data_IF_800282571487
#
_entry.id   IF_800282571487
#
_cell.length_a   1.000
_cell.length_b   1.000
_cell.length_c   1.000
_cell.angle_alpha   90.00
_cell.angle_beta   90.00
_cell.angle_gamma   90.00
#
_symmetry.space_group_name_H-M   'P 1'
#
loop_
_entity.id
_entity.type
_entity.pdbx_description
1 polymer ?
#
# COMPACT_ATOMS: atom_id res chain seq x y z
N UNK A 1 -18.77 -2.77 23.21
CA UNK A 1 -17.85 -4.21 22.61
C UNK A 1 -18.91 -4.41 20.99
N UNK A 2 -18.23 -4.23 20.02
CA UNK A 2 -19.07 -5.17 18.94
C UNK A 2 -17.71 -5.68 18.53
N UNK A 3 -18.12 -6.91 18.59
CA UNK A 3 -17.60 -7.70 17.54
C UNK A 3 -16.98 -7.50 15.87
N UNK A 4 -15.48 -7.64 16.23
CA UNK A 4 -15.29 -7.56 14.49
C UNK A 4 -15.55 -8.43 13.87
N UNK A 5 -16.74 -9.16 13.12
CA UNK A 5 -16.98 -10.33 12.48
C UNK A 5 -15.87 -9.96 11.01
N UNK A 6 -14.88 -10.53 10.92
CA UNK A 6 -13.70 -10.58 9.87
C UNK A 6 -13.83 -11.51 9.14
N UNK A 7 -14.39 -11.34 7.76
CA UNK A 7 -14.15 -12.70 7.52
C UNK A 7 -12.18 -12.73 6.23
N UNK A 8 -12.23 -13.77 7.63
CA UNK A 8 -10.35 -13.69 7.12
C UNK A 8 -10.60 -14.99 5.70
N UNK A 9 -10.25 -14.68 4.58
CA UNK A 9 -9.52 -14.75 3.33
C UNK A 9 -8.14 -15.79 3.93
N UNK A 10 -8.27 -16.88 4.76
CA UNK A 10 -7.14 -17.15 5.30
C UNK A 10 -6.01 -18.08 4.30
N UNK A 11 -5.36 -17.14 3.24
CA UNK A 11 -4.84 -17.81 2.36
C UNK A 11 -3.14 -18.37 2.81
N UNK A 12 -3.19 -19.06 3.57
CA UNK A 12 -1.86 -19.91 4.07
C UNK A 12 -1.13 -20.29 3.10
N UNK A 13 -0.34 -19.63 2.05
CA UNK A 13 1.11 -20.12 1.27
C UNK A 13 2.04 -20.14 2.50
N UNK A 14 1.60 -21.70 2.76
CA UNK A 14 3.15 -22.09 3.60
C UNK A 14 3.77 -23.02 2.14
N UNK A 15 5.20 -22.12 2.04
CA UNK A 15 6.28 -22.70 1.48
C UNK A 15 6.69 -24.31 2.54
N UNK A 16 6.38 -25.46 1.65
CA UNK A 16 7.37 -26.25 2.42
C UNK A 16 8.35 -27.05 0.95
N UNK A 17 9.49 -26.51 1.52
CA UNK A 17 10.65 -26.79 0.61
C UNK A 17 10.94 -25.72 -0.50
N UNK A 18 11.84 -24.64 -0.30
CA UNK A 18 12.63 -24.32 -1.31
C UNK A 18 14.07 -23.57 -0.40
N UNK A 19 15.00 -24.61 -0.33
CA UNK A 19 16.49 -23.94 -0.32
C UNK A 19 16.83 -24.15 1.19
N UNK A 20 18.11 -25.57 1.51
CA UNK A 20 18.80 -25.95 2.49
C UNK A 20 19.89 -24.79 2.11
N UNK A 21 19.93 -23.74 2.84
CA UNK A 21 20.95 -22.51 2.81
C UNK A 21 20.67 -21.69 3.92
N UNK A 22 20.46 -21.86 5.04
CA UNK A 22 20.23 -20.71 5.92
C UNK A 22 20.75 -21.98 7.54
N UNK A 23 21.27 -22.16 7.81
CA UNK A 23 22.16 -22.40 9.38
C UNK A 23 22.69 -21.44 9.87
N UNK A 24 22.46 -20.97 10.55
CA UNK A 24 22.74 -21.80 12.60
C UNK A 24 21.86 -21.44 13.34
N UNK A 25 21.30 -22.29 14.08
CA UNK A 25 20.72 -22.51 15.56
C UNK A 25 19.22 -22.43 15.85
N UNK A 26 18.81 -23.71 15.88
CA UNK A 26 17.16 -23.46 16.72
C UNK A 26 17.16 -22.15 17.05
N UNK A 27 15.89 -21.64 16.48
CA UNK A 27 15.36 -20.51 17.41
C UNK A 27 14.62 -21.02 18.65
N UNK A 28 15.20 -20.36 20.05
CA UNK A 28 14.19 -21.07 21.03
C UNK A 28 12.66 -20.63 20.76
N UNK A 29 11.88 -21.33 21.67
CA UNK A 29 10.32 -21.62 21.02
C UNK A 29 9.83 -20.34 21.66
N UNK A 30 10.36 -19.47 22.43
CA UNK A 30 10.13 -17.89 23.20
C UNK A 30 10.46 -16.77 22.47
N UNK A 31 11.09 -16.73 21.21
CA UNK A 31 11.10 -15.17 21.16
C UNK A 31 9.84 -14.71 20.07
N UNK A 32 9.42 -13.77 20.26
CA UNK A 32 7.88 -13.09 19.71
C UNK A 32 8.68 -12.80 17.91
N UNK A 33 7.95 -13.92 17.40
CA UNK A 33 8.15 -13.14 16.04
C UNK A 33 7.40 -12.10 15.05
N UNK A 34 8.71 -11.61 14.77
CA UNK A 34 8.21 -9.97 14.39
C UNK A 34 6.97 -10.10 13.64
N UNK A 35 5.64 -9.37 13.75
CA UNK A 35 5.04 -9.37 12.56
C UNK A 35 4.95 -7.79 11.93
N UNK A 36 4.85 -7.55 10.71
CA UNK A 36 4.68 -6.40 10.08
C UNK A 36 3.29 -5.59 9.98
N UNK A 37 2.21 -5.34 10.96
CA UNK A 37 0.90 -4.76 10.63
C UNK A 37 0.44 -3.58 9.78
N UNK A 38 0.26 -3.93 8.70
CA UNK A 38 -0.35 -2.36 7.57
C UNK A 38 -1.84 -2.41 7.23
N UNK A 39 -2.02 -1.62 6.86
CA UNK A 39 -4.06 -1.41 6.56
C UNK A 39 -3.69 -0.08 5.15
N UNK A 40 -3.86 -0.83 4.04
CA UNK A 40 -3.72 -0.40 2.57
C UNK A 40 -5.63 0.38 2.01
N UNK A 41 -4.80 2.04 1.95
CA UNK A 41 -6.29 2.25 1.03
C UNK A 41 -5.37 3.16 -0.13
N UNK A 42 -6.69 2.53 -0.96
CA UNK A 42 -6.56 2.96 -2.35
C UNK A 42 -6.91 4.13 -2.04
N UNK A 43 -7.48 5.67 -2.45
CA UNK A 43 -8.64 6.94 -2.39
C UNK A 43 -8.66 7.42 -3.91
N UNK A 44 -9.90 7.46 -4.06
CA UNK A 44 -10.11 7.67 -5.75
C UNK A 44 -9.30 9.21 -6.06
N UNK A 45 -9.25 9.26 -7.58
CA UNK A 45 -8.50 10.85 -7.85
C UNK A 45 -8.41 11.82 -7.26
N UNK A 46 -7.12 12.94 -7.56
CA UNK A 46 -7.41 14.23 -7.02
C UNK A 46 -7.35 14.75 -8.27
N UNK A 47 -8.37 15.90 -9.37
CA UNK A 47 -8.10 16.81 -10.03
C UNK A 47 -7.03 17.86 -9.35
N UNK A 48 -6.10 17.69 -10.58
CA UNK A 48 -5.14 18.98 -10.84
C UNK A 48 -4.87 19.35 -11.77
N UNK A 49 -4.28 20.61 -12.42
CA UNK A 49 -4.10 21.42 -11.16
C UNK A 49 -5.27 22.32 -10.64
N UNK A 50 -5.51 22.73 -9.85
CA UNK A 50 -6.23 23.83 -9.06
C UNK A 50 -6.27 24.96 -9.37
N UNK A 51 -6.86 25.36 -9.80
CA UNK A 51 -7.81 26.63 -10.59
C UNK A 51 -8.16 27.43 -9.73
N UNK A 52 -8.65 27.08 -8.61
CA UNK A 52 -9.52 28.27 -7.79
C UNK A 52 -10.58 28.38 -9.07
N UNK A 53 -11.02 30.15 -8.23
CA UNK A 53 -11.58 30.78 -8.66
C UNK A 53 -11.34 31.14 -10.52
N UNK A 54 -10.51 31.05 -10.50
CA UNK A 54 -10.10 31.96 -11.63
C UNK A 54 -9.46 30.93 -12.70
N UNK A 55 -10.02 30.37 -13.59
CA UNK A 55 -9.54 29.26 -14.27
C UNK A 55 -9.39 30.43 -15.85
N UNK A 56 -8.07 30.08 -16.09
CA UNK A 56 -7.58 30.90 -17.72
C UNK A 56 -8.15 30.48 -18.53
N UNK A 57 -8.59 31.37 -19.44
CA UNK A 57 -9.08 31.33 -20.90
C UNK A 57 -8.54 30.22 -21.31
N UNK A 58 -6.85 30.05 -21.50
CA UNK A 58 -6.12 29.30 -22.05
C UNK A 58 -5.89 27.62 -21.85
N UNK A 59 -6.58 27.68 -20.27
CA UNK A 59 -6.55 26.62 -19.98
C UNK A 59 -7.91 25.86 -19.81
N UNK A 60 -8.68 26.08 -20.70
CA UNK A 60 -10.14 25.97 -20.76
C UNK A 60 -10.02 24.53 -21.60
N UNK A 61 -9.55 24.45 -22.47
CA UNK A 61 -9.45 23.06 -23.07
C UNK A 61 -8.27 21.70 -22.10
N UNK A 62 -7.65 22.20 -21.41
CA UNK A 62 -6.53 21.22 -20.74
C UNK A 62 -7.94 20.56 -19.96
N UNK A 63 -8.07 18.88 -20.50
CA UNK A 63 -8.47 18.22 -19.11
C UNK A 63 -7.88 18.05 -17.75
N UNK A 64 -8.40 18.25 -16.82
CA UNK A 64 -7.79 17.60 -15.44
C UNK A 64 -6.55 16.40 -15.43
N UNK A 65 -6.46 16.91 -14.96
CA UNK A 65 -5.04 15.82 -14.55
C UNK A 65 -5.73 14.89 -13.43
N UNK A 66 -5.74 13.89 -12.91
CA UNK A 66 -5.76 12.96 -11.79
C UNK A 66 -4.59 12.71 -11.27
N UNK A 67 -4.08 12.69 -9.85
CA UNK A 67 -3.44 12.31 -9.16
C UNK A 67 -4.26 11.44 -8.10
N UNK A 68 -3.79 10.06 -8.36
CA UNK A 68 -3.97 9.34 -7.49
C UNK A 68 -3.33 9.50 -6.59
N UNK A 69 -3.80 8.84 -5.26
CA UNK A 69 -3.44 8.44 -3.36
C UNK A 69 -3.42 7.38 -3.08
N UNK A 70 -2.52 6.19 -2.92
CA UNK A 70 -1.91 5.02 -2.07
C UNK A 70 -1.66 5.23 -0.78
N UNK A 71 -2.17 4.64 0.15
CA UNK A 71 -2.11 5.01 1.40
C UNK A 71 -1.53 3.68 2.28
N UNK A 72 -0.27 3.41 2.77
CA UNK A 72 0.15 2.25 3.70
C UNK A 72 0.38 2.66 4.89
N UNK A 73 -0.81 2.49 5.52
CA UNK A 73 -0.75 2.63 7.34
C UNK A 73 0.20 1.63 7.97
N UNK A 74 1.86 1.96 8.37
CA UNK A 74 2.10 0.57 8.81
C UNK A 74 1.79 1.29 10.91
N UNK A 75 0.92 0.44 10.98
CA UNK A 75 0.66 -0.18 12.60
C UNK A 75 1.58 -0.31 13.44
N UNK A 76 2.86 -0.95 12.89
CA UNK A 76 3.84 -1.72 13.69
C UNK A 76 4.66 -0.33 14.52
N UNK A 77 4.95 0.63 13.39
CA UNK A 77 6.02 1.63 13.31
C UNK A 77 5.14 2.81 13.38
N UNK A 78 4.17 2.85 13.75
CA UNK A 78 3.34 4.42 13.88
C UNK A 78 3.79 5.45 12.70
N UNK A 79 3.60 4.39 11.14
CA UNK A 79 3.90 5.61 10.58
C UNK A 79 2.79 5.60 9.18
N UNK A 80 3.05 6.40 8.50
CA UNK A 80 1.89 6.78 7.25
C UNK A 80 2.85 6.95 6.03
N UNK A 81 2.70 6.32 5.29
CA UNK A 81 3.24 6.19 3.81
C UNK A 81 2.31 6.54 2.70
N UNK A 82 2.49 7.66 2.17
CA UNK A 82 1.55 8.29 1.17
C UNK A 82 2.45 8.13 0.31
N UNK A 83 1.37 7.85 -1.00
CA UNK A 83 1.99 7.61 -2.48
C UNK A 83 1.15 8.36 -3.53
N UNK A 84 1.87 9.28 -3.88
CA UNK A 84 1.14 10.39 -4.84
C UNK A 84 1.19 10.05 -6.06
N UNK A 85 0.59 9.55 -7.40
CA UNK A 85 0.92 9.19 -8.48
C UNK A 85 0.22 10.04 -9.58
N UNK A 86 1.23 9.98 -10.85
CA UNK A 86 -0.11 10.44 -12.05
C UNK A 86 -0.58 9.60 -12.69
N UNK A 87 -1.88 9.27 -12.74
CA UNK A 87 -2.95 8.52 -13.83
C UNK A 87 -2.47 8.33 -15.39
N UNK A 88 -1.79 10.04 -15.94
CA UNK A 88 -0.82 9.37 -17.48
C UNK A 88 0.30 8.58 -17.28
N UNK A 89 0.94 8.13 -16.17
CA UNK A 89 2.11 7.96 -16.55
C UNK A 89 1.92 6.29 -15.76
N UNK A 90 1.12 5.72 -14.82
CA UNK A 90 0.96 4.52 -14.16
C UNK A 90 -0.58 4.03 -14.57
N UNK A 91 -1.30 4.86 -15.03
CA UNK A 91 -2.83 4.30 -15.27
C UNK A 91 -3.71 4.41 -13.55
N UNK A 92 -5.24 3.81 -13.74
CA UNK A 92 -5.63 3.28 -12.60
C UNK A 92 -5.39 2.00 -11.34
N UNK A 93 -5.18 1.23 -12.25
CA UNK A 93 -5.18 -0.27 -12.13
C UNK A 93 -4.21 -1.05 -11.18
N UNK A 94 -5.11 -2.10 -11.15
CA UNK A 94 -3.91 -3.07 -9.89
C UNK A 94 -2.79 -3.04 -9.84
N UNK A 95 -2.20 -2.93 -11.49
CA UNK A 95 -0.62 -3.27 -11.46
C UNK A 95 0.28 -1.68 -10.73
N UNK A 96 -0.52 -0.51 -10.93
CA UNK A 96 0.00 0.88 -10.55
C UNK A 96 0.49 0.29 -9.13
N UNK A 97 -0.38 -0.15 -8.29
CA UNK A 97 -0.39 -0.24 -6.95
C UNK A 97 0.35 -1.34 -6.18
N UNK A 98 0.34 -2.45 -7.11
CA UNK A 98 1.34 -3.53 -6.71
C UNK A 98 2.89 -3.10 -7.21
N UNK A 99 2.90 -2.52 -7.88
CA UNK A 99 4.56 -1.53 -8.00
C UNK A 99 4.63 -0.46 -6.66
N UNK A 100 3.78 -0.44 -6.16
CA UNK A 100 3.53 0.80 -4.66
C UNK A 100 4.10 0.10 -3.79
N UNK A 101 3.08 -1.26 -3.53
CA UNK A 101 3.35 -1.97 -2.91
C UNK A 101 4.83 -2.55 -2.48
N UNK A 102 5.34 -3.22 -3.92
CA UNK A 102 6.86 -3.60 -3.81
C UNK A 102 7.80 -2.44 -3.41
N UNK A 103 7.90 -1.07 -3.97
CA UNK A 103 8.61 -0.22 -3.30
C UNK A 103 8.22 -0.24 -2.03
N UNK A 104 7.63 0.06 -1.69
CA UNK A 104 7.35 0.20 -0.16
C UNK A 104 7.82 -1.15 0.83
N UNK A 105 7.73 -2.24 0.44
CA UNK A 105 8.25 -3.28 0.95
C UNK A 105 10.03 -3.12 0.65
N UNK A 106 10.40 -3.00 0.04
CA UNK A 106 11.90 -2.62 -0.72
C UNK A 106 12.62 -1.95 0.37
N UNK A 107 11.79 -0.86 0.20
CA UNK A 107 12.17 0.47 1.02
C UNK A 107 12.23 -0.11 2.68
N UNK A 108 11.32 -0.57 3.31
CA UNK A 108 11.37 -1.31 4.07
C UNK A 108 12.24 -2.12 4.28
N UNK A 109 12.50 -3.35 3.91
CA UNK A 109 13.86 -4.08 3.96
C UNK A 109 15.12 -3.03 4.51
N UNK A 110 15.19 -2.11 2.96
CA UNK A 110 16.71 -1.31 3.35
C UNK A 110 16.70 -0.60 4.41
N UNK A 111 15.45 -0.14 4.81
CA UNK A 111 15.62 0.48 5.99
C UNK A 111 15.96 0.07 7.22
N UNK A 112 15.44 -1.33 7.61
CA UNK A 112 15.44 -1.94 8.69
C UNK A 112 17.18 -2.28 8.61
N UNK A 113 17.28 -3.37 7.30
CA UNK A 113 18.99 -3.59 6.81
C UNK A 113 19.97 -2.60 7.84
N UNK A 114 19.97 -1.13 7.35
CA UNK A 114 20.27 0.19 7.46
C UNK A 114 20.51 0.32 8.94
N UNK A 115 19.55 -0.43 9.80
CA UNK A 115 19.16 -0.02 11.54
C UNK A 115 19.44 -1.38 12.09
N UNK A 116 19.60 -2.56 11.49
CA UNK A 116 20.17 -3.57 11.73
C UNK A 116 19.00 -4.30 12.30
N UNK A 117 18.07 -4.29 11.59
CA UNK A 117 16.81 -4.92 12.31
C UNK A 117 16.51 -5.98 11.33
N UNK A 118 16.32 -7.39 12.24
CA UNK A 118 16.13 -8.34 11.71
C UNK A 118 14.72 -8.22 10.81
N UNK A 119 14.19 -8.87 9.80
CA UNK A 119 12.88 -8.78 8.77
C UNK A 119 11.95 -9.44 9.21
N UNK A 120 10.69 -8.68 8.85
CA UNK A 120 10.06 -9.32 9.52
C UNK A 120 9.58 -11.16 8.76
N UNK A 121 8.91 -11.46 9.93
CA UNK A 121 8.26 -12.87 9.52
C UNK A 121 7.26 -13.74 8.89
N UNK A 122 5.91 -12.21 9.11
CA UNK A 122 4.53 -12.72 9.03
C UNK A 122 4.26 -11.02 8.66
N UNK A 123 3.89 -10.71 7.33
CA UNK A 123 3.29 -9.54 7.17
C UNK A 123 2.07 -9.91 6.92
N UNK A 124 1.20 -8.84 7.62
CA UNK A 124 -0.36 -8.91 7.78
C UNK A 124 -0.75 -7.32 7.49
N UNK A 125 -1.79 -7.80 6.64
CA UNK A 125 -1.87 -6.52 5.42
C UNK A 125 -3.82 -6.68 5.29
N UNK A 126 -4.38 -5.65 6.11
CA UNK A 126 -5.79 -5.11 6.13
C UNK A 126 -6.25 -4.28 4.61
N UNK A 127 -7.08 -4.92 4.36
CA UNK A 127 -7.24 -4.37 2.66
C UNK A 127 -9.09 -4.23 2.78
N UNK A 128 -9.39 -3.00 2.15
CA UNK A 128 -10.81 -3.47 2.08
C UNK A 128 -11.31 -4.03 0.88
N UNK A 129 -12.40 -5.21 0.61
CA UNK A 129 -13.35 -5.77 -0.22
C UNK A 129 -13.21 -5.03 -1.55
N UNK A 130 -12.05 -3.61 -2.43
CA UNK A 130 -12.60 -3.22 -3.13
C UNK A 130 -12.22 -4.21 -4.26
N UNK A 131 -13.28 -4.83 -5.14
CA UNK A 131 -13.04 -5.10 -6.80
C UNK A 131 -12.28 -4.89 -7.38
N UNK A 132 -11.58 -5.44 -7.86
CA UNK A 132 -10.58 -4.75 -8.59
C UNK A 132 -9.14 -4.26 -8.43
N UNK A 133 -9.60 -3.19 -7.42
CA UNK A 133 -8.07 -2.62 -7.30
C UNK A 133 -7.23 -3.25 -5.49
N UNK A 134 -8.34 -3.74 -5.01
CA UNK A 134 -7.78 -4.17 -4.05
C UNK A 134 -7.91 -5.77 -3.75
N UNK A 135 -9.17 -6.39 -4.56
CA UNK A 135 -8.94 -7.83 -5.35
C UNK A 135 -9.35 -8.37 -6.05
N UNK A 136 -8.10 -8.38 -7.11
CA UNK A 136 -8.25 -8.80 -8.60
C UNK A 136 -7.26 -9.84 -8.49
N UNK A 137 -7.00 -11.02 -9.36
CA UNK A 137 -6.20 -12.27 -10.10
C UNK A 137 -4.58 -11.75 -9.85
N UNK A 138 -4.27 -10.01 -9.95
CA UNK A 138 -2.98 -9.82 -10.24
C UNK A 138 -2.33 -9.44 -8.85
N UNK A 139 -3.47 -8.97 -7.88
CA UNK A 139 -2.84 -8.54 -6.52
C UNK A 139 -2.83 -9.26 -5.39
N UNK A 140 -3.56 -10.78 -5.87
CA UNK A 140 -3.49 -11.92 -5.43
C UNK A 140 -1.98 -12.81 -6.06
N UNK A 141 -1.96 -12.68 -6.77
CA UNK A 141 -0.55 -13.09 -7.59
C UNK A 141 0.84 -12.28 -6.48
N UNK A 142 0.08 -10.99 -7.03
CA UNK A 142 1.43 -10.25 -6.09
C UNK A 142 1.54 -10.53 -4.79
N UNK A 143 0.89 -10.16 -3.68
CA UNK A 143 1.13 -11.08 -2.61
C UNK A 143 1.39 -12.42 -2.45
N UNK A 144 1.07 -13.60 -3.66
CA UNK A 144 1.87 -14.74 -3.77
C UNK A 144 3.32 -14.77 -4.02
N UNK A 145 3.78 -13.77 -4.90
CA UNK A 145 4.66 -13.85 -5.22
C UNK A 145 5.82 -12.31 -3.77
N UNK A 146 5.32 -12.17 -3.49
CA UNK A 146 5.65 -11.48 -1.96
C UNK A 146 6.49 -12.25 -0.91
N UNK A 147 5.18 -13.82 -0.98
CA UNK A 147 5.62 -14.58 -0.21
C UNK A 147 6.74 -15.81 -0.35
N UNK A 148 6.96 -15.69 -1.65
CA UNK A 148 8.07 -16.53 -2.19
C UNK A 148 9.28 -15.80 -2.08
N UNK A 149 9.79 -14.47 -2.75
CA UNK A 149 10.77 -13.23 -2.92
C UNK A 149 11.04 -12.45 -1.41
N UNK A 150 10.00 -12.32 -0.82
CA UNK A 150 10.42 -11.40 0.54
C UNK A 150 11.12 -12.74 1.85
N UNK A 151 11.52 -12.65 2.76
CA UNK A 151 11.79 -13.47 3.94
C UNK A 151 10.54 -13.54 4.81
N UNK A 152 9.45 -13.24 4.26
CA UNK A 152 7.94 -13.63 5.15
C UNK A 152 7.57 -14.92 5.22
N UNK A 153 8.02 -15.86 6.01
CA UNK A 153 7.32 -16.97 6.12
C UNK A 153 6.08 -17.37 6.15
N UNK A 154 5.23 -16.19 6.31
CA UNK A 154 3.59 -15.77 6.49
C UNK A 154 3.22 -15.09 5.74
N UNK A 155 2.51 -14.84 4.78
CA UNK A 155 1.50 -13.46 4.31
C UNK A 155 0.35 -13.87 5.05
N UNK A 156 -0.63 -12.74 5.14
CA UNK A 156 -2.10 -12.70 5.78
C UNK A 156 -2.47 -11.66 5.24
N UNK A 157 -4.04 -12.08 4.75
CA UNK A 157 -4.36 -10.68 3.72
C UNK A 157 -6.09 -11.08 4.48
N UNK A 158 -6.20 -9.93 4.94
CA UNK A 158 -7.48 -9.67 5.71
C UNK A 158 -8.46 -8.38 4.91
N UNK A 159 -9.32 -9.54 4.35
CA UNK A 159 -10.32 -8.13 3.89
C UNK A 159 -11.57 -7.96 4.94
N UNK A 160 -11.86 -6.49 4.63
CA UNK A 160 -12.54 -6.25 5.70
C UNK A 160 -14.41 -6.39 4.56
N UNK A 161 -15.27 -6.54 5.73
CA UNK A 161 -16.86 -7.05 4.91
C UNK A 161 -17.12 -5.39 4.65
N UNK A 162 -17.85 -5.52 3.69
CA UNK A 162 -18.62 -4.44 2.75
C UNK A 162 -20.02 -3.84 3.85
N UNK A 163 -19.60 -2.17 4.14
CA UNK A 163 -20.32 -1.54 5.00
C UNK A 163 -19.59 -1.43 6.19
N UNK A 164 -18.24 -1.64 6.47
CA UNK A 164 -17.75 -1.45 7.28
C UNK A 164 -16.19 -0.91 7.00
N UNK A 165 -16.34 -0.47 6.33
CA UNK A 165 -15.29 0.38 4.95
C UNK A 165 -14.80 1.83 5.54
N UNK A 166 -14.09 1.82 7.14
CA UNK A 166 -13.72 3.04 8.04
C UNK A 166 -11.94 2.31 8.33
N UNK A 167 -11.30 2.09 7.38
CA UNK A 167 -10.02 1.57 8.15
C UNK A 167 -9.44 2.75 8.02
N UNK A 168 -8.19 2.69 9.05
CA UNK A 168 -7.13 3.47 9.70
C UNK A 168 -6.42 4.40 8.36
N UNK A 169 -6.68 3.64 7.10
CA UNK A 169 -5.80 3.97 5.97
C UNK A 169 -7.48 5.50 5.20
N UNK A 170 -8.46 5.43 5.45
CA UNK A 170 -9.40 6.13 5.19
C UNK A 170 -9.30 7.77 6.17
N UNK A 171 -8.52 6.86 6.61
CA UNK A 171 -8.91 8.13 7.84
C UNK A 171 -7.24 9.19 7.59
N UNK A 172 -6.34 8.76 7.64
CA UNK A 172 -5.26 9.21 6.58
C UNK A 172 -5.29 9.72 5.39
N UNK A 173 -5.78 9.11 4.77
CA UNK A 173 -6.55 9.77 3.23
C UNK A 173 -7.52 10.83 3.24
N UNK A 174 -8.11 11.33 4.62
CA UNK A 174 -9.02 12.12 4.36
C UNK A 174 -8.26 13.50 4.98
N UNK A 175 -7.21 12.91 5.93
CA UNK A 175 -6.07 14.08 6.28
C UNK A 175 -5.25 14.66 5.49
N UNK A 176 -4.64 13.67 4.34
CA UNK A 176 -3.80 14.19 3.16
C UNK A 176 -4.70 14.85 1.92
N UNK A 177 -6.44 14.84 1.82
CA UNK A 177 -6.69 15.18 1.38
C UNK A 177 -7.59 16.68 1.15
N UNK A 178 -7.07 17.04 2.87
CA UNK A 178 -7.52 18.08 3.69
C UNK A 178 -6.21 19.02 3.08
N UNK A 179 -5.03 18.24 3.52
CA UNK A 179 -3.71 19.36 3.38
C UNK A 179 -3.43 18.93 2.14
N UNK A 180 -3.38 18.74 0.99
CA UNK A 180 -3.09 19.03 -0.53
C UNK A 180 -4.61 19.94 -0.62
N UNK A 181 -5.83 19.79 -0.25
CA UNK A 181 -7.27 20.58 -0.69
C UNK A 181 -6.00 22.41 -1.40
N UNK A 182 -6.75 22.11 -2.67
CA UNK A 182 -5.73 23.52 -3.21
C UNK A 182 -4.79 24.25 -3.68
N UNK A 183 -3.99 23.16 -3.08
CA UNK A 183 -2.61 23.07 -3.55
C UNK A 183 -2.26 22.64 -4.84
N UNK A 184 -1.45 23.16 -5.82
CA UNK A 184 -0.73 22.04 -7.09
C UNK A 184 0.79 21.81 -6.67
N UNK A 185 0.42 20.42 -6.50
CA UNK A 185 0.91 19.65 -5.98
C UNK A 185 1.99 19.07 -7.31
N UNK A 186 1.15 18.86 -8.65
CA UNK A 186 1.47 18.70 -9.84
C UNK A 186 2.40 19.84 -10.14
N UNK A 187 3.85 19.02 -10.39
CA UNK A 187 4.90 20.39 -11.06
C UNK A 187 5.05 19.50 -13.02
N UNK A 188 4.04 20.38 -13.47
CA UNK A 188 4.70 19.61 -15.23
C UNK A 188 5.76 19.33 -15.42
N UNK A 189 6.37 18.16 -16.34
CA UNK A 189 7.93 18.08 -16.36
C UNK A 189 7.98 19.40 -17.66
N UNK A 190 9.10 20.04 -16.90
CA UNK A 190 9.20 21.52 -18.11
C UNK A 190 10.33 20.49 -19.22
N UNK A 191 9.13 19.83 -19.91
CA UNK A 191 10.05 19.94 -21.51
C UNK A 191 11.05 20.82 -22.14
N UNK A 192 12.21 20.66 -21.46
CA UNK A 192 12.87 22.22 -22.22
C UNK A 192 12.51 22.32 -23.46
N UNK A 193 12.34 23.72 -23.76
CA UNK A 193 12.26 23.87 -25.20
C UNK A 193 13.82 24.86 -25.28
#
# INVERSE_FOLDING_TARGET
MHRINTFLIRLFLTHHEFGKYYSPQNPDPLQPKRVQIQAEDFCGGISMPHYGHARPSADYFNSNLITHNFVIADIMNNRNNVYFYDERAQGKNADALCSLRLLYHLNTLQTDARNGIPPAEISFSLLDNCVGQKKSKVVLMFFAMLSIVFPYKKGVLCFLLPGHSHNIADRVVAWCRGAVCKLNVDTPFRSGR
#
